data_IF_967361584638
#
_entry.id   IF_967361584638
#
_cell.length_a   1.000
_cell.length_b   1.000
_cell.length_c   1.000
_cell.angle_alpha   90.00
_cell.angle_beta   90.00
_cell.angle_gamma   90.00
#
_symmetry.space_group_name_H-M   'P 1'
#
loop_
_entity.id
_entity.type
_entity.pdbx_description
1 polymer ?
#
# COMPACT_ATOMS: atom_id res chain seq x y z
N UNK A 1 -7.44 1.27 -40.91
CA UNK A 1 -8.27 1.61 -39.45
C UNK A 1 -7.07 1.17 -38.09
N UNK A 2 -6.33 1.72 -38.11
CA UNK A 2 -5.08 0.73 -37.01
C UNK A 2 -6.09 1.20 -35.48
N UNK A 3 -6.20 0.15 -35.01
CA UNK A 3 -7.19 -0.11 -33.86
C UNK A 3 -5.96 -0.21 -32.90
N UNK A 4 -5.80 1.33 -32.74
CA UNK A 4 -4.61 1.49 -31.09
C UNK A 4 -5.59 0.93 -30.36
N UNK A 5 -5.14 -0.22 -29.82
CA UNK A 5 -5.62 -0.68 -28.06
C UNK A 5 -5.28 0.52 -27.39
N UNK A 6 -5.82 1.06 -26.20
CA UNK A 6 -5.47 2.47 -25.26
C UNK A 6 -4.34 1.39 -24.56
N UNK A 7 -3.14 2.10 -24.91
CA UNK A 7 -1.59 2.02 -24.09
C UNK A 7 -2.60 2.58 -22.70
N UNK A 8 -2.60 1.26 -22.29
CA UNK A 8 -2.83 1.39 -20.37
C UNK A 8 -1.38 1.44 -20.19
N UNK A 9 -1.27 2.74 -19.84
CA UNK A 9 0.25 2.59 -19.27
C UNK A 9 0.52 2.09 -18.07
N UNK A 10 1.77 0.48 -18.44
CA UNK A 10 1.89 -0.04 -17.47
C UNK A 10 2.54 -0.02 -16.64
N UNK A 11 3.14 2.11 -16.59
CA UNK A 11 3.71 2.48 -15.53
C UNK A 11 3.08 2.84 -14.11
N UNK A 12 1.54 2.02 -13.86
CA UNK A 12 0.67 2.67 -12.91
C UNK A 12 0.83 1.32 -12.12
N UNK A 13 1.44 0.04 -12.34
CA UNK A 13 1.30 -1.31 -11.77
C UNK A 13 2.12 -1.83 -11.51
N UNK A 14 2.56 -2.47 -10.07
CA UNK A 14 3.46 -3.51 -9.85
C UNK A 14 3.06 -4.40 -10.92
N UNK A 15 4.36 -5.31 -11.16
CA UNK A 15 4.66 -6.49 -11.96
C UNK A 15 4.01 -7.65 -11.13
N UNK A 16 3.28 -8.50 -11.65
CA UNK A 16 2.61 -9.65 -10.79
C UNK A 16 3.43 -10.35 -10.02
N UNK A 17 4.66 -10.41 -10.45
CA UNK A 17 5.53 -11.19 -9.33
C UNK A 17 6.12 -9.66 -7.80
N UNK A 18 5.70 -8.65 -8.00
CA UNK A 18 6.03 -8.04 -6.95
C UNK A 18 4.89 -8.41 -5.59
N UNK A 19 3.57 -8.45 -6.40
CA UNK A 19 2.28 -8.57 -5.84
C UNK A 19 2.48 -9.85 -5.05
N UNK A 20 3.16 -10.86 -5.63
CA UNK A 20 3.01 -12.41 -4.46
C UNK A 20 3.84 -12.20 -4.01
N UNK A 21 5.17 -11.55 -3.91
CA UNK A 21 6.35 -11.11 -3.04
C UNK A 21 6.29 -10.46 -2.12
N UNK A 22 5.27 -9.13 -1.84
CA UNK A 22 4.76 -8.19 -1.08
C UNK A 22 3.60 -9.55 -0.29
N UNK A 23 2.88 -10.07 -0.68
CA UNK A 23 1.76 -10.82 -0.08
C UNK A 23 2.60 -12.23 1.05
N UNK A 24 3.66 -12.45 0.13
CA UNK A 24 4.56 -13.59 0.95
C UNK A 24 5.22 -12.88 2.01
N UNK A 25 6.20 -11.56 1.70
CA UNK A 25 6.76 -11.16 2.86
C UNK A 25 5.70 -10.48 4.16
N UNK A 26 4.61 -10.06 4.04
CA UNK A 26 3.56 -9.92 4.70
C UNK A 26 3.48 -10.71 5.33
N UNK A 27 2.39 -12.27 4.98
CA UNK A 27 1.78 -13.36 5.51
C UNK A 27 3.03 -14.21 5.83
N UNK A 28 3.93 -13.94 5.76
CA UNK A 28 5.70 -14.26 6.44
C UNK A 28 6.22 -13.96 7.58
N UNK A 29 5.64 -12.31 7.77
CA UNK A 29 5.56 -11.29 9.29
C UNK A 29 4.60 -12.21 10.21
N UNK A 30 3.80 -12.10 9.55
CA UNK A 30 2.21 -12.47 10.35
C UNK A 30 2.52 -13.85 11.10
N UNK A 31 3.03 -15.06 10.11
CA UNK A 31 3.06 -16.41 10.64
C UNK A 31 4.18 -16.40 11.13
N UNK A 32 5.19 -15.45 11.62
CA UNK A 32 6.46 -15.93 12.54
C UNK A 32 7.66 -16.61 11.44
N UNK A 33 7.50 -16.94 10.46
CA UNK A 33 8.32 -17.31 9.04
C UNK A 33 9.78 -16.63 9.09
N UNK A 34 9.05 -14.98 8.51
CA UNK A 34 10.11 -13.73 8.27
C UNK A 34 10.24 -12.58 9.62
N UNK A 35 11.60 -11.86 9.65
CA UNK A 35 11.90 -11.27 10.84
C UNK A 35 11.23 -9.87 9.96
N UNK A 36 10.99 -8.82 11.30
CA UNK A 36 10.83 -7.79 10.69
C UNK A 36 12.12 -7.26 9.58
N UNK A 37 12.90 -7.10 10.58
CA UNK A 37 13.84 -6.85 9.26
C UNK A 37 14.08 -7.46 7.92
N UNK A 38 13.69 -8.67 7.94
CA UNK A 38 13.58 -9.25 6.31
C UNK A 38 12.65 -8.56 5.30
N UNK A 39 11.17 -8.68 5.82
CA UNK A 39 9.80 -8.20 5.88
C UNK A 39 10.71 -6.32 5.40
N UNK A 40 11.10 -5.31 6.46
CA UNK A 40 11.77 -4.46 6.05
C UNK A 40 12.56 -4.33 4.83
N UNK A 41 13.51 -5.38 4.34
CA UNK A 41 14.14 -5.68 3.25
C UNK A 41 13.92 -5.44 1.79
N UNK A 42 12.55 -6.37 1.78
CA UNK A 42 12.05 -6.55 1.07
C UNK A 42 11.53 -4.87 0.76
N UNK A 43 10.70 -4.60 1.29
CA UNK A 43 9.88 -3.38 1.35
C UNK A 43 10.72 -1.96 0.89
N UNK A 44 12.34 -2.32 1.09
CA UNK A 44 13.11 -1.00 1.06
C UNK A 44 13.28 -1.49 -0.44
N UNK A 45 13.67 -2.44 -0.68
CA UNK A 45 14.20 -2.70 -2.46
C UNK A 45 12.80 -2.84 -3.76
N UNK A 46 11.52 -2.75 -2.83
CA UNK A 46 10.58 -2.35 -3.92
C UNK A 46 10.56 -1.14 -3.95
N UNK A 47 10.66 -0.14 -2.88
CA UNK A 47 10.73 1.26 -3.04
C UNK A 47 11.39 2.04 -3.77
N UNK A 48 13.39 1.51 -4.17
CA UNK A 48 14.22 1.81 -4.71
C UNK A 48 13.96 1.16 -6.12
N UNK A 49 13.00 -0.09 -6.72
CA UNK A 49 12.70 -0.16 -7.61
C UNK A 49 11.77 0.57 -8.37
N UNK A 50 11.21 1.56 -8.02
CA UNK A 50 9.50 1.49 -7.77
C UNK A 50 10.08 3.38 -7.87
N UNK A 51 11.37 3.54 -7.45
CA UNK A 51 11.60 5.12 -6.74
C UNK A 51 11.00 6.54 -7.64
N UNK A 52 10.61 6.06 -9.40
CA UNK A 52 10.40 7.29 -9.78
C UNK A 52 8.96 6.99 -10.45
N UNK A 53 8.25 6.21 -9.75
CA UNK A 53 6.55 5.85 -9.83
C UNK A 53 5.73 5.73 -8.53
N UNK A 54 5.23 7.09 -8.46
CA UNK A 54 4.35 7.42 -6.86
C UNK A 54 3.56 7.00 -7.01
N UNK A 55 2.64 6.30 -7.81
CA UNK A 55 1.30 5.28 -8.05
C UNK A 55 2.06 3.97 -7.21
N UNK A 56 3.22 3.39 -7.93
CA UNK A 56 3.64 2.30 -7.27
C UNK A 56 3.97 2.21 -6.22
N UNK A 57 4.80 3.11 -5.37
CA UNK A 57 5.08 3.45 -4.28
C UNK A 57 4.00 3.42 -2.94
N UNK A 58 2.43 4.55 -3.75
CA UNK A 58 1.11 4.48 -3.14
C UNK A 58 0.93 3.07 -2.45
N UNK A 59 0.87 1.53 -3.54
CA UNK A 59 0.57 0.68 -3.69
C UNK A 59 1.37 -0.30 -2.87
N UNK A 60 2.55 0.23 -2.89
CA UNK A 60 3.36 -0.85 -1.73
C UNK A 60 3.32 0.09 -0.44
N UNK A 61 2.84 0.80 -0.64
CA UNK A 61 2.19 1.17 0.96
C UNK A 61 1.19 0.69 1.42
N UNK A 62 0.65 -0.19 0.93
CA UNK A 62 -0.88 -0.78 1.65
C UNK A 62 -0.38 -2.12 1.58
N UNK A 63 1.20 -2.74 0.92
CA UNK A 63 1.65 -4.10 1.66
C UNK A 63 2.42 -3.84 2.79
N UNK A 64 3.13 -3.10 2.98
CA UNK A 64 4.09 -2.88 3.75
C UNK A 64 3.17 -2.63 5.11
N UNK A 65 3.58 -3.48 6.51
CA UNK A 65 3.27 -3.64 7.81
C UNK A 65 3.61 -1.91 8.72
N UNK A 66 4.73 -1.59 7.94
CA UNK A 66 5.53 -0.44 8.27
C UNK A 66 5.31 0.65 7.83
N UNK A 67 4.46 1.02 6.73
CA UNK A 67 4.38 2.12 6.46
C UNK A 67 3.64 3.09 7.18
N UNK A 68 3.68 4.03 6.81
CA UNK A 68 2.03 5.18 7.28
C UNK A 68 0.99 4.95 7.07
N UNK A 69 0.61 3.99 5.40
CA UNK A 69 -1.10 3.90 5.31
C UNK A 69 -1.11 2.80 6.20
N UNK A 70 -0.71 1.94 6.62
CA UNK A 70 -1.33 0.70 7.77
C UNK A 70 -1.39 1.50 9.39
N UNK A 71 -0.48 1.93 9.40
CA UNK A 71 -0.97 3.04 10.58
C UNK A 71 -2.19 3.59 10.45
N UNK A 72 -2.28 4.29 9.46
CA UNK A 72 -3.36 4.94 9.31
C UNK A 72 -5.37 4.70 9.07
N UNK A 73 -4.74 3.36 8.67
CA UNK A 73 -5.79 2.23 8.54
C UNK A 73 -6.23 1.95 10.08
N UNK A 74 -5.08 1.25 10.94
CA UNK A 74 -5.32 0.92 12.48
C UNK A 74 -5.86 1.69 13.30
N UNK A 75 -5.46 3.30 12.86
CA UNK A 75 -6.32 4.32 13.99
C UNK A 75 -7.40 4.59 13.25
N UNK A 76 -7.77 4.83 12.19
CA UNK A 76 -9.26 4.61 11.59
C UNK A 76 -9.95 3.77 11.57
N UNK A 77 -9.55 2.51 11.91
CA UNK A 77 -10.42 0.95 12.41
C UNK A 77 -10.60 1.70 14.24
N UNK A 78 -9.74 2.17 15.21
CA UNK A 78 -9.79 2.12 16.18
C UNK A 78 -10.59 3.32 16.41
N UNK A 79 -10.76 4.38 15.69
CA UNK A 79 -11.84 5.35 15.39
C UNK A 79 -13.31 4.71 15.71
N UNK A 80 -13.39 4.05 14.56
CA UNK A 80 -14.63 3.00 14.07
C UNK A 80 -14.73 2.01 15.32
N UNK A 81 -14.05 1.84 16.05
CA UNK A 81 -14.53 0.81 16.93
C UNK A 81 -14.98 1.58 18.45
N UNK A 82 -14.74 2.96 18.59
CA UNK A 82 -14.59 3.94 19.37
C UNK A 82 -16.02 4.12 19.54
N UNK A 83 -16.48 4.49 18.05
CA UNK A 83 -17.45 5.00 17.58
C UNK A 83 -17.26 6.90 17.37
N UNK A 84 -16.15 7.35 17.05
CA UNK A 84 -15.37 8.69 17.32
C UNK A 84 -15.62 9.24 15.77
N UNK A 85 -17.03 9.70 15.30
CA UNK A 85 -16.98 9.48 14.23
C UNK A 85 -16.64 11.14 13.53
N UNK A 86 -15.96 11.95 14.14
CA UNK A 86 -14.93 13.14 14.00
C UNK A 86 -13.39 12.93 13.67
N UNK A 87 -12.87 11.89 14.31
CA UNK A 87 -11.67 11.15 14.01
C UNK A 87 -11.96 10.28 12.80
N UNK A 88 -12.90 9.45 12.82
CA UNK A 88 -12.86 8.86 11.30
C UNK A 88 -13.20 9.79 10.45
N UNK A 89 -13.82 10.99 10.17
CA UNK A 89 -13.91 11.80 9.22
C UNK A 89 -12.58 12.32 8.65
N UNK A 90 -11.78 12.88 9.63
CA UNK A 90 -11.01 13.28 9.67
C UNK A 90 -9.42 12.49 9.19
N UNK A 91 -9.15 10.92 9.64
CA UNK A 91 -8.47 10.16 9.01
C UNK A 91 -8.84 9.88 7.45
N UNK A 92 -10.21 9.43 7.25
CA UNK A 92 -10.62 9.56 6.16
C UNK A 92 -10.24 10.49 4.89
N UNK A 93 -10.33 11.65 5.48
CA UNK A 93 -9.82 12.47 4.33
C UNK A 93 -8.28 12.79 4.57
N UNK A 94 -7.51 12.56 5.59
CA UNK A 94 -6.51 12.43 5.56
C UNK A 94 -5.33 11.51 4.40
N UNK A 95 -6.06 10.19 4.82
CA UNK A 95 -5.86 9.03 3.78
C UNK A 95 -6.18 9.50 2.02
N UNK A 96 -6.98 9.89 2.06
CA UNK A 96 -7.55 10.41 0.34
C UNK A 96 -6.88 11.30 0.19
N UNK A 97 -6.50 12.10 0.64
CA UNK A 97 -5.08 13.42 0.76
C UNK A 97 -3.54 13.07 0.33
N UNK A 98 -2.86 11.75 0.98
CA UNK A 98 -2.00 11.22 0.76
C UNK A 98 -2.08 10.51 -0.28
N UNK A 99 -2.92 9.65 -0.17
CA UNK A 99 -2.91 8.48 -0.59
C UNK A 99 -3.88 8.44 -2.22
N UNK A 100 -4.05 9.31 -2.68
CA UNK A 100 -5.28 9.68 -3.76
C UNK A 100 -5.29 8.77 -4.77
N UNK A 101 -4.84 7.80 -5.16
CA UNK A 101 -4.33 6.92 -6.24
C UNK A 101 -5.05 5.76 -5.28
N UNK A 102 -5.50 5.11 -4.19
CA UNK A 102 -6.18 4.51 -3.39
C UNK A 102 -7.81 4.12 -3.58
N UNK A 103 -8.30 3.38 -3.35
CA UNK A 103 -9.61 3.30 -2.85
C UNK A 103 -9.60 2.40 -1.75
N UNK A 104 -10.00 3.13 -0.80
CA UNK A 104 -10.56 2.65 0.87
C UNK A 104 -11.69 2.25 0.80
N UNK A 105 -12.03 0.64 0.62
CA UNK A 105 -13.62 -0.07 0.78
C UNK A 105 -14.15 0.06 2.24
#
# INVERSE_FOLDING_TARGET
MIDQEPLINNETSLSPGDHDLFINARSGLENSILSPKDVKTVFRRARVKYEENPIALHIIDTYDPFSPYTQLIEELKSAYENGDLGELDTLYNKIQNIYPDIQIG
#
